data_IF_128570801640
#
_entry.id   IF_128570801640
#
_cell.length_a   1.000
_cell.length_b   1.000
_cell.length_c   1.000
_cell.angle_alpha   90.00
_cell.angle_beta   90.00
_cell.angle_gamma   90.00
#
_symmetry.space_group_name_H-M   'P 1'
#
loop_
_entity.id
_entity.type
_entity.pdbx_description
1 polymer ?
#
# COMPACT_ATOMS: atom_id res chain seq x y z
N UNK A 1 -25.11 -30.39 -21.90
CA UNK A 1 -26.51 -30.69 -21.19
C UNK A 1 -26.27 -29.48 -20.06
N UNK A 2 -27.31 -28.49 -20.00
CA UNK A 2 -27.18 -27.13 -19.04
C UNK A 2 -27.46 -28.03 -17.78
N UNK A 3 -26.50 -27.33 -16.81
CA UNK A 3 -26.53 -27.82 -15.21
C UNK A 3 -26.29 -26.44 -14.71
N UNK A 4 -27.05 -26.23 -13.51
CA UNK A 4 -26.57 -25.27 -12.52
C UNK A 4 -25.23 -24.67 -12.35
N UNK A 5 -24.57 -23.85 -12.95
CA UNK A 5 -23.42 -23.72 -12.51
C UNK A 5 -23.00 -22.24 -11.79
N UNK A 6 -21.87 -22.01 -10.78
CA UNK A 6 -21.93 -20.81 -10.40
C UNK A 6 -21.20 -20.10 -11.29
N UNK A 7 -21.65 -18.89 -11.55
CA UNK A 7 -21.00 -18.23 -12.28
C UNK A 7 -20.95 -16.31 -11.62
N UNK A 8 -19.10 -16.26 -11.67
CA UNK A 8 -18.41 -15.56 -10.91
C UNK A 8 -18.64 -14.65 -11.89
N UNK A 9 -18.81 -12.84 -11.89
CA UNK A 9 -18.32 -12.40 -12.81
C UNK A 9 -17.00 -11.10 -11.72
N UNK A 10 -16.27 -11.19 -12.27
CA UNK A 10 -14.89 -10.87 -12.02
C UNK A 10 -14.47 -9.71 -12.75
N UNK A 11 -14.20 -8.20 -12.36
CA UNK A 11 -13.40 -7.10 -12.79
C UNK A 11 -11.86 -7.10 -12.61
N UNK A 12 -11.05 -7.09 -13.39
CA UNK A 12 -9.58 -6.73 -13.87
C UNK A 12 -9.73 -5.40 -13.57
N UNK A 13 -8.48 -5.10 -12.66
CA UNK A 13 -8.26 -3.52 -12.46
C UNK A 13 -6.75 -3.45 -12.47
N UNK A 14 -6.16 -2.45 -13.31
CA UNK A 14 -4.46 -2.34 -12.81
C UNK A 14 -4.59 -1.37 -11.95
N UNK A 15 -3.17 -1.67 -10.68
CA UNK A 15 -2.92 -1.00 -9.95
C UNK A 15 -1.35 -0.80 -9.88
N UNK A 16 -0.73 -0.35 -8.97
CA UNK A 16 0.47 -0.59 -8.30
C UNK A 16 0.90 -1.14 -6.91
N UNK A 17 2.09 -1.72 -6.57
CA UNK A 17 2.38 -1.95 -5.41
C UNK A 17 3.04 -0.31 -4.94
N UNK A 18 2.88 0.00 -3.88
CA UNK A 18 3.39 1.12 -2.84
C UNK A 18 3.78 0.75 -1.75
N UNK A 19 4.96 1.49 -1.19
CA UNK A 19 5.82 1.26 0.09
C UNK A 19 4.59 1.70 0.55
N UNK A 20 4.58 0.88 2.47
CA UNK A 20 3.85 1.96 3.43
C UNK A 20 4.19 3.02 3.99
N UNK A 21 5.45 3.56 3.99
CA UNK A 21 6.66 4.81 3.97
C UNK A 21 7.68 4.69 3.22
N UNK A 22 8.13 5.99 2.34
CA UNK A 22 9.09 5.95 2.20
C UNK A 22 9.52 7.59 2.39
N UNK A 23 10.75 7.49 2.19
CA UNK A 23 11.44 9.20 2.87
C UNK A 23 12.66 9.09 2.49
N UNK A 24 13.20 10.21 1.86
CA UNK A 24 14.25 10.81 1.08
C UNK A 24 15.30 10.93 2.43
N UNK A 25 15.98 10.45 3.25
CA UNK A 25 17.20 10.86 4.57
C UNK A 25 18.03 11.99 3.81
N UNK A 26 18.07 13.22 4.68
CA UNK A 26 18.73 14.13 4.68
C UNK A 26 19.02 14.45 6.25
N UNK A 27 19.83 15.42 6.50
CA UNK A 27 20.27 16.23 7.52
C UNK A 27 19.87 17.08 7.77
N UNK A 28 19.03 17.62 9.02
CA UNK A 28 18.71 18.75 9.72
C UNK A 28 19.50 19.94 9.68
N UNK A 29 20.65 20.00 9.46
CA UNK A 29 21.87 20.67 9.78
C UNK A 29 23.35 20.81 8.36
N UNK A 30 23.70 21.77 8.40
CA UNK A 30 24.81 21.35 7.66
C UNK A 30 25.83 20.95 7.99
N UNK A 31 26.95 20.15 7.83
CA UNK A 31 28.67 19.35 7.90
C UNK A 31 29.03 18.94 7.19
N UNK A 32 30.24 18.45 7.57
CA UNK A 32 31.26 17.24 7.09
C UNK A 32 30.53 16.49 7.40
N UNK A 33 30.23 15.24 6.92
CA UNK A 33 29.87 14.08 7.12
C UNK A 33 31.25 12.99 7.59
N UNK A 34 30.99 12.61 8.85
CA UNK A 34 32.14 12.04 9.40
C UNK A 34 31.34 10.50 9.81
N UNK A 35 30.74 9.99 9.81
CA UNK A 35 30.01 8.48 9.93
C UNK A 35 29.00 8.32 9.22
N UNK A 36 29.17 7.30 8.85
CA UNK A 36 27.97 6.30 8.04
C UNK A 36 27.96 4.68 8.84
N UNK A 37 26.92 4.71 9.14
CA UNK A 37 26.92 3.41 10.12
C UNK A 37 25.54 2.87 9.18
N UNK A 38 25.57 2.41 8.44
CA UNK A 38 24.77 1.37 7.80
C UNK A 38 25.01 1.17 5.93
N UNK A 39 25.05 -0.50 6.05
CA UNK A 39 25.05 -0.80 4.76
C UNK A 39 24.00 -0.50 3.35
N UNK A 40 24.59 -0.38 2.47
CA UNK A 40 23.19 -0.28 1.42
C UNK A 40 22.80 -1.94 1.03
N UNK A 41 20.95 -1.34 1.19
CA UNK A 41 19.94 -2.17 1.36
C UNK A 41 19.47 -3.51 2.05
N UNK A 42 20.53 -2.53 3.60
CA UNK A 42 20.35 -3.72 4.81
C UNK A 42 18.89 -2.97 5.37
N UNK A 43 18.24 -3.73 6.31
CA UNK A 43 17.47 -3.48 7.27
C UNK A 43 17.86 -2.37 8.58
N UNK A 44 17.05 -1.47 8.49
CA UNK A 44 17.01 -0.84 9.70
C UNK A 44 15.90 -0.61 10.63
N UNK A 45 16.40 -0.04 11.78
CA UNK A 45 15.20 -0.07 12.95
C UNK A 45 15.03 1.51 12.99
N UNK A 46 13.85 1.80 13.33
CA UNK A 46 13.57 3.56 14.54
C UNK A 46 14.64 3.38 14.99
N UNK A 47 14.52 4.90 15.10
CA UNK A 47 15.73 5.25 15.71
C UNK A 47 17.65 4.83 15.91
N UNK A 48 17.78 4.12 14.66
CA UNK A 48 18.89 3.57 14.48
C UNK A 48 19.94 5.07 13.83
N UNK A 49 21.04 5.24 14.52
CA UNK A 49 21.92 5.89 13.76
C UNK A 49 22.20 5.52 12.69
N UNK A 50 22.20 6.38 11.15
CA UNK A 50 22.38 6.07 10.18
C UNK A 50 23.72 6.62 9.85
N UNK A 51 23.87 7.74 9.91
CA UNK A 51 24.70 8.81 9.66
C UNK A 51 24.99 9.64 10.55
N UNK A 52 26.39 10.72 10.58
CA UNK A 52 26.53 11.85 11.41
C UNK A 52 27.83 12.66 10.83
N UNK A 53 27.03 14.51 10.99
CA UNK A 53 27.80 15.22 10.41
C UNK A 53 28.75 15.50 11.48
N UNK A 54 29.77 16.12 11.61
CA UNK A 54 30.63 17.12 12.84
C UNK A 54 30.33 17.82 13.34
N UNK A 55 29.90 17.45 14.90
CA UNK A 55 28.91 17.76 15.80
C UNK A 55 30.59 18.01 17.19
N UNK A 56 31.59 18.12 16.91
CA UNK A 56 33.16 18.28 18.08
C UNK A 56 32.73 19.41 18.63
N UNK A 57 32.26 20.46 17.69
CA UNK A 57 32.04 22.33 18.58
C UNK A 57 30.86 22.11 19.84
N UNK A 58 29.64 21.39 19.16
CA UNK A 58 28.75 20.77 20.29
C UNK A 58 29.17 20.61 20.99
N UNK A 59 29.64 19.38 21.13
CA UNK A 59 30.18 18.74 22.16
C UNK A 59 31.03 19.47 23.47
N UNK A 60 32.00 19.84 22.51
CA UNK A 60 33.04 20.86 23.50
C UNK A 60 32.20 21.85 24.32
N UNK A 61 31.36 22.86 23.81
CA UNK A 61 30.02 23.56 24.44
C UNK A 61 29.43 22.81 25.40
N UNK A 62 28.63 21.95 25.12
CA UNK A 62 27.83 20.70 26.12
C UNK A 62 28.65 20.11 26.70
N UNK A 63 29.66 19.93 26.93
CA UNK A 63 30.70 19.55 28.38
C UNK A 63 31.35 20.93 29.04
N UNK A 64 31.73 21.98 28.37
CA UNK A 64 31.44 23.25 29.11
C UNK A 64 30.49 23.65 30.07
N UNK A 65 28.86 23.49 29.52
CA UNK A 65 27.70 24.01 30.35
C UNK A 65 27.65 22.93 31.39
N UNK A 66 27.90 21.53 31.16
CA UNK A 66 27.73 20.51 32.30
C UNK A 66 28.70 20.86 33.14
N UNK A 67 29.75 21.57 32.59
CA UNK A 67 30.79 21.81 33.97
C UNK A 67 30.04 22.81 35.00
N UNK A 68 29.49 23.69 34.71
CA UNK A 68 28.91 24.97 34.86
C UNK A 68 27.86 24.41 36.07
N UNK A 69 27.01 23.68 35.14
CA UNK A 69 26.19 23.08 36.28
C UNK A 69 26.37 22.70 37.36
N UNK A 70 27.19 22.06 37.41
CA UNK A 70 27.41 21.34 38.72
C UNK A 70 27.83 22.41 39.73
N UNK A 71 28.63 23.44 39.54
CA UNK A 71 28.72 24.40 39.91
C UNK A 71 27.59 25.35 40.75
N UNK A 72 26.74 25.63 39.81
CA UNK A 72 25.12 26.37 39.71
C UNK A 72 24.69 25.09 40.85
N UNK A 73 24.41 24.07 40.88
CA UNK A 73 23.59 22.89 41.42
C UNK A 73 24.59 23.01 43.04
N UNK A 74 25.59 23.57 43.24
CA UNK A 74 26.21 23.57 44.59
C UNK A 74 25.61 24.82 45.19
N UNK A 75 25.53 25.43 44.40
CA UNK A 75 25.27 27.13 44.84
C UNK A 75 23.39 27.29 45.20
N UNK A 76 23.27 26.68 44.16
CA UNK A 76 21.46 26.44 44.36
C UNK A 76 21.34 25.67 46.38
N UNK A 77 21.89 24.64 46.44
CA UNK A 77 22.06 23.94 47.38
C UNK A 77 22.45 24.33 48.56
N UNK A 78 23.72 25.38 48.57
CA UNK A 78 24.24 26.19 49.52
C UNK A 78 23.08 26.95 49.97
N UNK A 79 22.34 27.82 48.70
CA UNK A 79 21.56 29.20 49.20
C UNK A 79 20.44 28.98 49.75
N UNK A 80 20.02 27.28 49.44
CA UNK A 80 18.17 27.14 50.44
C UNK A 80 19.03 26.70 51.19
N UNK A 81 20.01 26.07 52.36
CA UNK A 81 20.57 26.17 53.27
C UNK A 81 20.50 27.15 54.30
N UNK A 82 21.10 27.93 53.65
CA UNK A 82 21.32 29.47 53.94
C UNK A 82 20.29 30.08 54.08
N UNK A 83 18.98 29.84 53.42
CA UNK A 83 17.46 30.40 53.47
C UNK A 83 16.53 29.96 54.83
N UNK A 84 16.89 28.76 54.47
CA UNK A 84 16.31 27.91 55.61
C UNK A 84 16.85 28.70 57.64
N UNK A 85 17.52 29.36 57.35
CA UNK A 85 18.20 29.63 58.35
C UNK A 85 17.79 31.26 58.71
N UNK A 86 17.70 31.76 57.89
CA UNK A 86 17.11 32.98 57.68
C UNK A 86 18.61 33.76 57.13
N UNK A 87 19.18 33.35 57.06
CA UNK A 87 20.92 33.96 56.70
C UNK A 87 20.96 34.38 55.41
N UNK A 88 19.55 34.79 54.20
CA UNK A 88 20.09 34.99 52.97
C UNK A 88 18.47 36.16 52.87
N UNK A 89 17.95 36.74 51.75
CA UNK A 89 17.20 37.06 50.88
C UNK A 89 16.08 35.50 50.28
N UNK A 90 15.00 35.56 50.06
CA UNK A 90 14.74 34.97 49.18
C UNK A 90 14.58 35.67 47.62
N UNK A 91 14.94 36.57 47.57
CA UNK A 91 15.51 36.95 46.45
C UNK A 91 16.49 36.43 46.10
N UNK A 92 17.57 36.44 47.08
CA UNK A 92 19.16 35.90 46.84
C UNK A 92 18.39 34.30 46.06
N UNK A 93 18.06 33.62 46.75
CA UNK A 93 17.70 32.27 46.52
C UNK A 93 16.87 32.12 45.31
N UNK A 94 15.68 32.80 44.71
CA UNK A 94 15.36 33.12 43.54
C UNK A 94 16.31 33.48 42.34
N UNK A 95 17.09 33.98 42.93
CA UNK A 95 18.27 34.67 41.46
C UNK A 95 19.29 33.44 41.11
N UNK A 96 19.73 32.40 42.36
CA UNK A 96 20.85 31.45 41.81
C UNK A 96 19.87 30.52 41.40
N UNK A 97 18.59 29.95 41.64
CA UNK A 97 17.37 29.52 41.33
C UNK A 97 17.21 28.96 39.69
N UNK A 98 16.88 30.78 39.22
CA UNK A 98 16.79 30.96 38.06
C UNK A 98 17.58 31.26 37.14
N UNK A 99 19.41 31.52 37.84
CA UNK A 99 20.55 30.68 37.27
C UNK A 99 20.61 29.56 36.52
N UNK A 100 20.28 28.51 37.36
CA UNK A 100 20.12 27.09 37.21
C UNK A 100 19.45 26.89 35.95
N UNK A 101 18.30 27.12 36.00
CA UNK A 101 16.93 26.87 35.27
C UNK A 101 17.75 27.55 33.57
N UNK A 102 18.53 28.61 33.99
CA UNK A 102 18.78 29.23 32.22
C UNK A 102 19.71 28.30 31.58
N UNK A 103 20.72 27.54 32.81
CA UNK A 103 21.58 27.04 32.23
C UNK A 103 21.53 25.45 31.71
N UNK A 104 20.07 25.09 32.72
CA UNK A 104 19.51 23.48 32.06
C UNK A 104 18.75 24.40 30.79
N UNK A 105 18.47 24.80 30.04
CA UNK A 105 17.78 25.25 29.30
C UNK A 105 18.51 25.73 28.14
N UNK A 106 20.03 25.88 28.90
CA UNK A 106 21.30 26.37 27.07
C UNK A 106 21.59 25.08 27.00
N UNK A 107 21.76 24.02 27.94
CA UNK A 107 22.20 22.65 27.96
C UNK A 107 21.17 21.95 27.07
N UNK A 108 20.17 21.94 26.98
CA UNK A 108 19.31 21.55 26.04
C UNK A 108 18.61 22.09 25.02
N UNK A 109 19.55 23.78 24.79
CA UNK A 109 19.39 24.26 23.29
C UNK A 109 20.61 23.49 22.51
N UNK A 110 21.59 23.20 23.34
CA UNK A 110 22.93 22.44 22.97
C UNK A 110 22.76 20.93 22.56
N UNK A 111 22.30 20.35 23.39
CA UNK A 111 21.38 18.65 23.03
C UNK A 111 20.88 18.79 21.81
N UNK A 112 19.55 19.56 21.45
CA UNK A 112 18.79 19.40 20.49
C UNK A 112 19.76 19.83 19.35
N UNK A 113 20.60 21.10 19.18
CA UNK A 113 21.48 21.05 18.22
C UNK A 113 22.52 19.75 17.68
N UNK A 114 22.58 19.40 18.72
CA UNK A 114 23.67 18.09 18.92
C UNK A 114 23.41 16.70 17.64
N UNK A 115 21.55 16.93 18.11
CA UNK A 115 20.40 15.58 17.72
C UNK A 115 20.80 16.23 16.17
N UNK A 116 20.19 16.94 15.42
CA UNK A 116 20.30 17.57 14.35
C UNK A 116 21.57 17.21 13.69
N UNK A 117 22.30 17.09 14.07
CA UNK A 117 23.51 16.47 13.49
C UNK A 117 24.06 15.05 13.53
N UNK A 118 22.79 14.57 13.66
CA UNK A 118 22.66 12.81 13.99
C UNK A 118 21.70 12.47 12.78
N UNK A 119 22.05 11.98 11.63
CA UNK A 119 21.18 11.34 10.88
C UNK A 119 20.04 9.90 11.61
N UNK A 120 18.47 10.01 11.35
CA UNK A 120 18.41 8.67 12.76
C UNK A 120 16.95 7.99 11.51
N UNK A 121 17.14 6.74 11.20
CA UNK A 121 15.76 6.01 10.54
C UNK A 121 14.57 6.72 11.71
N UNK A 122 13.54 7.22 10.77
CA UNK A 122 12.48 7.67 11.52
C UNK A 122 11.33 6.30 11.68
N UNK A 123 11.45 4.96 10.83
CA UNK A 123 10.66 4.33 10.69
C UNK A 123 11.31 2.97 10.20
N UNK A 124 10.99 1.61 11.00
CA UNK A 124 11.67 0.52 10.52
C UNK A 124 11.64 0.10 8.86
N UNK A 125 12.92 -0.21 8.11
CA UNK A 125 12.21 -0.27 6.56
C UNK A 125 13.73 -0.89 6.06
N UNK A 126 14.32 -0.57 4.81
CA UNK A 126 15.45 -1.31 4.27
C UNK A 126 15.77 0.39 3.71
N UNK A 127 17.05 0.34 4.13
CA UNK A 127 17.72 1.62 3.32
C UNK A 127 18.39 1.39 1.98
N UNK A 128 18.22 2.16 1.31
CA UNK A 128 18.51 2.32 -0.29
C UNK A 128 20.11 2.69 -0.03
N UNK A 129 20.15 2.96 -1.54
CA UNK A 129 21.57 3.30 -2.36
C UNK A 129 22.07 4.31 -1.29
N UNK A 130 23.38 4.68 -1.02
CA UNK A 130 23.71 6.08 -0.63
C UNK A 130 24.38 7.27 -1.67
N UNK A 131 23.69 7.95 -1.53
CA UNK A 131 24.38 9.13 -2.42
C UNK A 131 25.59 10.22 -2.03
N UNK A 132 26.04 9.70 -0.67
CA UNK A 132 27.30 10.26 -0.26
C UNK A 132 28.24 9.66 0.48
N UNK A 133 29.31 10.17 0.44
CA UNK A 133 30.58 9.19 1.33
C UNK A 133 30.92 10.04 3.08
N UNK A 134 31.21 9.45 3.02
CA UNK A 134 32.62 9.97 4.55
C UNK A 134 33.25 11.13 4.08
N UNK A 135 33.18 12.09 4.45
CA UNK A 135 34.11 13.37 3.91
C UNK A 135 33.54 14.24 3.03
N UNK A 136 32.76 13.91 2.54
CA UNK A 136 31.95 14.65 1.64
C UNK A 136 30.87 16.04 2.58
N UNK A 137 30.59 16.73 2.34
CA UNK A 137 29.78 17.94 3.31
C UNK A 137 28.41 17.83 2.82
N UNK A 138 27.40 17.91 3.11
CA UNK A 138 26.10 17.81 3.72
C UNK A 138 25.29 18.59 4.08
N UNK A 139 24.30 19.26 3.40
CA UNK A 139 22.90 20.10 4.25
C UNK A 139 21.85 19.48 3.83
N UNK A 140 21.06 20.14 4.06
CA UNK A 140 19.48 19.83 4.43
C UNK A 140 18.67 19.19 3.17
N UNK A 141 19.40 19.82 1.81
CA UNK A 141 18.59 19.18 0.69
C UNK A 141 19.47 18.04 0.53
N UNK A 142 20.80 17.60 0.82
CA UNK A 142 21.59 16.64 0.41
C UNK A 142 20.74 15.30 0.69
N UNK A 143 20.18 14.82 -0.23
CA UNK A 143 20.29 13.22 -0.18
C UNK A 143 21.36 12.46 0.58
N UNK A 144 20.84 11.40 1.81
CA UNK A 144 21.83 10.56 2.07
C UNK A 144 21.62 9.46 1.74
N UNK A 145 20.45 8.87 1.65
CA UNK A 145 19.43 7.49 1.14
C UNK A 145 17.93 7.51 0.99
N UNK A 146 17.54 6.51 0.55
CA UNK A 146 16.38 6.63 0.53
C UNK A 146 15.38 5.00 1.77
N UNK A 147 14.30 5.71 2.59
CA UNK A 147 14.09 4.71 3.39
C UNK A 147 13.06 4.38 2.47
N UNK A 148 12.68 2.83 2.91
CA UNK A 148 11.27 2.28 2.57
C UNK A 148 11.03 1.21 3.77
N UNK A 149 9.71 1.62 3.77
CA UNK A 149 9.10 0.52 4.59
C UNK A 149 8.83 -0.54 3.75
N UNK A 150 9.02 -1.90 3.22
CA UNK A 150 7.99 -2.82 2.52
C UNK A 150 7.11 -3.91 3.17
N UNK A 151 7.05 -3.33 4.52
CA UNK A 151 6.08 -4.18 5.24
C UNK A 151 5.17 -3.51 6.25
N UNK A 152 3.89 -3.37 6.29
CA UNK A 152 3.17 -4.26 4.61
C UNK A 152 3.56 -2.96 3.27
N UNK A 153 3.12 -3.86 2.66
CA UNK A 153 2.55 -3.01 1.55
C UNK A 153 1.39 -3.07 0.71
N UNK A 154 1.22 -1.21 0.13
CA UNK A 154 -0.06 -0.85 -0.31
C UNK A 154 -0.03 -1.34 -1.40
N UNK A 155 -1.37 -1.24 -1.82
CA UNK A 155 -1.57 -1.02 -3.54
C UNK A 155 -2.97 -0.28 -3.85
N UNK A 156 -2.13 0.41 -5.00
CA UNK A 156 -2.76 1.70 -5.35
C UNK A 156 -3.85 1.21 -6.57
N UNK A 157 -4.99 1.80 -6.72
CA UNK A 157 -5.60 1.12 -8.12
C UNK A 157 -6.90 2.27 -7.67
N UNK A 158 -7.68 2.35 -9.42
CA UNK A 158 -8.39 2.63 -10.07
C UNK A 158 -9.82 2.41 -10.30
N UNK A 159 -10.97 2.46 -9.36
CA UNK A 159 -11.94 1.44 -9.49
C UNK A 159 -12.84 2.40 -10.80
N UNK A 160 -13.44 2.57 -12.01
CA UNK A 160 -14.67 2.51 -12.59
C UNK A 160 -15.89 3.32 -11.48
N UNK A 161 -16.33 4.36 -11.77
CA UNK A 161 -17.44 5.20 -11.19
C UNK A 161 -18.68 3.88 -11.35
N UNK A 162 -18.39 3.41 -12.07
CA UNK A 162 -19.86 2.51 -11.85
C UNK A 162 -20.22 0.83 -10.98
N UNK A 163 -18.54 0.87 -10.21
CA UNK A 163 -18.48 -0.19 -9.52
C UNK A 163 -17.81 0.44 -8.19
N UNK A 164 -17.63 1.71 -7.94
CA UNK A 164 -17.33 2.38 -6.92
C UNK A 164 -18.28 2.32 -5.55
N UNK A 165 -19.41 2.16 -5.92
CA UNK A 165 -20.49 1.91 -4.43
C UNK A 165 -20.49 0.64 -4.14
N UNK A 166 -19.39 -0.28 -5.10
CA UNK A 166 -19.27 -2.03 -4.84
C UNK A 166 -17.60 -2.15 -3.61
N UNK A 167 -17.03 -1.40 -3.71
CA UNK A 167 -15.73 -1.15 -3.21
C UNK A 167 -15.95 -0.10 -2.06
N UNK A 168 -15.48 -0.55 -0.50
CA UNK A 168 -15.33 -0.16 0.71
C UNK A 168 -14.40 -0.56 1.26
N UNK A 169 -14.14 0.39 2.10
CA UNK A 169 -12.91 -0.26 3.46
C UNK A 169 -13.59 -1.55 4.25
N UNK A 170 -12.58 -2.66 3.82
CA UNK A 170 -12.82 -4.01 4.62
C UNK A 170 -13.37 -4.73 3.56
N UNK A 171 -13.37 -4.76 2.08
CA UNK A 171 -13.62 -5.25 1.05
C UNK A 171 -12.16 -6.25 0.55
N UNK A 172 -12.00 -7.15 0.96
CA UNK A 172 -11.09 -8.42 0.24
C UNK A 172 -11.36 -8.74 -1.09
N UNK A 173 -10.00 -9.04 -1.71
CA UNK A 173 -9.62 -8.74 -2.98
C UNK A 173 -8.21 -9.58 -3.16
N UNK A 174 -8.14 -10.21 -4.63
CA UNK A 174 -6.89 -10.48 -4.92
C UNK A 174 -6.32 -9.72 -5.93
N UNK A 175 -5.06 -10.11 -6.04
CA UNK A 175 -3.49 -9.50 -7.00
C UNK A 175 -3.57 -10.45 -7.27
N UNK A 176 -2.89 -10.71 -8.45
CA UNK A 176 -2.06 -10.97 -9.58
C UNK A 176 -0.88 -10.26 -10.08
N UNK A 177 0.23 -10.58 -9.64
CA UNK A 177 1.84 -9.81 -10.55
C UNK A 177 1.76 -10.66 -11.99
N UNK A 178 2.37 -9.63 -12.91
CA UNK A 178 3.03 -10.39 -14.46
C UNK A 178 3.96 -11.13 -14.12
N UNK A 179 3.83 -12.29 -14.70
CA UNK A 179 4.63 -12.70 -14.68
C UNK A 179 5.13 -14.59 -13.29
N UNK A 180 4.04 -14.00 -12.89
CA UNK A 180 3.59 -15.02 -10.83
C UNK A 180 2.22 -15.50 -11.41
N UNK A 181 1.79 -17.15 -11.56
CA UNK A 181 1.08 -17.48 -11.54
C UNK A 181 -0.03 -17.71 -10.19
N UNK A 182 0.55 -16.62 -9.14
CA UNK A 182 0.43 -16.86 -7.65
C UNK A 182 -0.96 -15.21 -7.54
N UNK A 183 -1.88 -15.61 -6.75
CA UNK A 183 -2.81 -14.49 -6.33
C UNK A 183 -2.68 -14.46 -5.02
N UNK A 184 -2.67 -12.81 -4.87
CA UNK A 184 -2.10 -12.48 -3.65
C UNK A 184 -3.35 -11.82 -2.76
N UNK A 185 -3.38 -12.44 -1.45
CA UNK A 185 -4.81 -11.50 -0.57
C UNK A 185 -4.44 -10.19 -0.32
N UNK A 186 -5.38 -9.35 -0.31
CA UNK A 186 -5.46 -7.83 -0.04
C UNK A 186 -6.37 -7.38 0.38
N UNK A 187 -6.36 -6.59 1.52
CA UNK A 187 -7.92 -6.08 2.17
C UNK A 187 -8.03 -4.21 2.02
N UNK A 188 -9.21 -3.99 1.09
CA UNK A 188 -9.34 -2.38 1.11
C UNK A 188 -9.72 -1.44 2.93
N UNK A 189 -8.43 -0.41 2.82
CA UNK A 189 -8.11 0.35 4.35
C UNK A 189 -8.66 1.53 3.59
N UNK A 190 -8.68 2.35 2.68
CA UNK A 190 -8.89 3.51 2.50
C UNK A 190 -9.50 3.95 1.15
N UNK A 191 -10.25 4.21 1.03
CA UNK A 191 -11.27 4.62 -0.87
C UNK A 191 -10.82 6.44 -0.18
N UNK A 192 -11.01 7.15 -1.91
CA UNK A 192 -10.55 8.42 -1.60
C UNK A 192 -12.39 8.80 -1.67
N UNK A 193 -12.75 9.96 -1.35
CA UNK A 193 -14.29 10.98 -0.90
C UNK A 193 -14.43 11.53 -2.34
N UNK A 194 -13.68 11.52 -3.22
CA UNK A 194 -14.37 11.59 -4.27
C UNK A 194 -13.93 11.44 -5.67
N UNK A 195 -15.09 10.95 -6.66
CA UNK A 195 -14.65 10.38 -7.84
C UNK A 195 -13.58 11.53 -9.15
N UNK A 196 -12.43 11.04 -9.51
CA UNK A 196 -11.75 12.05 -10.14
C UNK A 196 -12.61 12.07 -11.32
N UNK A 197 -12.98 13.45 -11.81
CA UNK A 197 -13.88 13.84 -13.12
C UNK A 197 -13.09 13.59 -14.21
N UNK A 198 -12.16 13.48 -14.60
CA UNK A 198 -11.15 13.39 -15.72
C UNK A 198 -11.27 12.24 -16.13
N UNK A 199 -10.86 11.05 -15.07
CA UNK A 199 -10.61 10.04 -15.40
C UNK A 199 -11.91 8.58 -14.74
N UNK A 200 -13.25 9.72 -14.19
CA UNK A 200 -14.06 8.79 -14.02
C UNK A 200 -13.94 7.75 -13.21
N UNK A 201 -13.04 7.66 -12.33
CA UNK A 201 -12.34 6.66 -11.29
C UNK A 201 -12.40 7.02 -9.72
N UNK A 202 -12.63 6.25 -9.00
CA UNK A 202 -12.16 6.09 -7.58
C UNK A 202 -10.90 5.75 -6.83
N UNK A 203 -10.04 6.04 -6.66
CA UNK A 203 -8.66 5.91 -6.15
C UNK A 203 -9.17 5.31 -5.13
N UNK A 204 -8.25 4.01 -4.63
CA UNK A 204 -8.43 2.95 -3.96
C UNK A 204 -7.34 2.50 -3.63
N UNK A 205 -7.24 2.18 -1.94
CA UNK A 205 -5.71 1.49 -1.47
C UNK A 205 -6.17 -0.20 -0.42
N UNK A 206 -5.54 -0.76 -1.18
CA UNK A 206 -5.44 -2.28 0.16
C UNK A 206 -4.21 -2.54 0.76
N UNK A 207 -4.43 -3.34 1.25
CA UNK A 207 -3.05 -3.35 2.57
C UNK A 207 -3.01 -5.24 2.16
N UNK A 208 -1.71 -5.58 1.71
CA UNK A 208 -0.82 -6.60 1.26
C UNK A 208 -0.18 -6.90 2.74
N UNK A 209 0.06 -8.16 3.42
CA UNK A 209 0.90 -7.99 4.76
C UNK A 209 2.02 -7.92 3.90
N UNK A 210 2.86 -8.89 3.05
CA UNK A 210 3.95 -9.12 2.74
C UNK A 210 5.05 -9.43 3.55
N UNK A 211 4.51 -10.35 4.50
CA UNK A 211 5.58 -10.94 5.96
C UNK A 211 6.80 -11.37 5.83
N UNK A 212 7.18 -12.14 4.66
CA UNK A 212 8.69 -12.51 4.16
C UNK A 212 8.84 -11.62 3.26
N UNK A 213 8.76 -9.85 2.79
CA UNK A 213 9.09 -9.09 2.40
C UNK A 213 9.51 -9.62 0.81
N UNK A 214 9.33 -10.57 -0.09
CA UNK A 214 9.26 -10.70 -1.25
C UNK A 214 8.56 -10.17 -2.40
N UNK A 215 7.85 -9.42 -2.02
CA UNK A 215 7.61 -8.57 -3.10
C UNK A 215 7.73 -6.98 -2.67
N UNK A 216 8.64 -5.99 -4.00
CA UNK A 216 9.61 -4.95 -3.87
C UNK A 216 8.29 -4.02 -4.80
N UNK A 217 8.00 -2.69 -4.02
CA UNK A 217 6.91 -1.51 -4.28
C UNK A 217 7.76 -0.82 -5.57
N UNK A 218 6.67 -0.53 -6.52
CA UNK A 218 7.22 -0.41 -8.13
C UNK A 218 6.68 -1.35 -8.78
N UNK A 219 6.01 -2.25 -8.66
CA UNK A 219 5.66 -3.54 -9.63
C UNK A 219 3.91 -3.22 -10.02
N UNK A 220 3.86 -3.68 -10.84
CA UNK A 220 2.08 -3.20 -11.31
C UNK A 220 1.81 -4.74 -10.59
N UNK A 221 0.43 -4.11 -10.59
CA UNK A 221 -0.58 -5.51 -10.05
C UNK A 221 -1.65 -5.66 -10.87
N UNK A 222 -2.23 -6.74 -11.13
CA UNK A 222 -3.66 -7.10 -11.61
C UNK A 222 -4.60 -7.60 -10.54
N UNK A 223 -5.28 -6.14 -10.70
CA UNK A 223 -6.56 -6.64 -9.19
C UNK A 223 -7.47 -7.29 -9.67
N UNK A 224 -8.01 -8.69 -8.99
CA UNK A 224 -9.25 -9.32 -9.41
C UNK A 224 -10.77 -8.11 -8.36
N UNK A 225 -11.52 -7.64 -8.82
CA UNK A 225 -12.45 -7.51 -7.84
C UNK A 225 -13.80 -8.41 -8.60
N UNK A 226 -14.08 -8.97 -7.64
CA UNK A 226 -15.61 -10.02 -7.46
C UNK A 226 -16.60 -9.20 -7.38
N UNK A 227 -17.23 -8.83 -8.51
CA UNK A 227 -18.57 -7.99 -8.29
C UNK A 227 -19.59 -9.31 -8.11
N UNK A 228 -20.31 -10.11 -8.56
CA UNK A 228 -21.49 -10.89 -8.22
C UNK A 228 -21.14 -12.34 -8.46
N UNK A 229 -21.75 -13.09 -7.42
CA UNK A 229 -21.83 -14.66 -7.65
C UNK A 229 -23.05 -15.42 -7.80
N UNK A 230 -23.45 -15.53 -9.31
CA UNK A 230 -24.62 -15.75 -9.28
C UNK A 230 -24.87 -17.73 -9.45
N UNK A 231 -25.29 -17.92 -8.04
CA UNK A 231 -25.57 -19.50 -7.83
C UNK A 231 -26.66 -19.88 -8.88
N UNK A 232 -26.15 -21.34 -9.16
CA UNK A 232 -27.39 -21.66 -9.87
C UNK A 232 -27.60 -21.19 -11.51
N UNK A 233 -26.60 -19.98 -11.91
CA UNK A 233 -26.56 -19.80 -13.37
C UNK A 233 -26.54 -20.89 -14.38
N UNK A 234 -27.95 -20.31 -15.29
CA UNK A 234 -27.54 -21.00 -16.88
C UNK A 234 -26.69 -20.40 -17.42
N UNK A 235 -25.21 -21.05 -17.70
CA UNK A 235 -24.46 -20.31 -18.24
C UNK A 235 -23.97 -21.49 -19.72
N UNK A 236 -23.83 -20.77 -20.83
CA UNK A 236 -23.09 -21.95 -22.16
C UNK A 236 -21.85 -21.13 -22.19
N UNK A 237 -21.63 -21.88 -23.19
CA UNK A 237 -19.89 -21.60 -24.01
C UNK A 237 -20.60 -20.95 -25.17
N UNK A 238 -19.58 -19.20 -25.32
CA UNK A 238 -19.50 -18.56 -25.68
C UNK A 238 -19.97 -18.44 -27.56
N UNK A 239 -19.57 -19.80 -27.55
CA UNK A 239 -19.06 -20.15 -28.91
C UNK A 239 -20.78 -21.08 -29.31
N UNK A 240 -21.45 -21.28 -28.76
CA UNK A 240 -22.87 -22.31 -28.83
C UNK A 240 -23.87 -20.56 -29.45
N UNK A 241 -23.54 -19.34 -28.95
CA UNK A 241 -24.41 -18.38 -29.48
C UNK A 241 -24.17 -17.90 -30.88
N UNK A 242 -25.44 -17.42 -31.30
CA UNK A 242 -24.89 -16.97 -32.71
C UNK A 242 -26.24 -16.32 -33.14
N UNK A 243 -25.38 -15.20 -33.43
CA UNK A 243 -25.87 -13.53 -33.23
C UNK A 243 -26.66 -13.21 -34.72
N UNK A 244 -28.02 -12.74 -34.67
CA UNK A 244 -28.45 -12.52 -35.51
C UNK A 244 -29.49 -11.04 -35.68
N UNK A 245 -29.14 -10.75 -36.67
CA UNK A 245 -30.04 -9.20 -36.67
C UNK A 245 -30.77 -8.49 -35.00
N UNK A 246 -29.37 -8.10 -34.33
CA UNK A 246 -29.62 -7.57 -32.68
C UNK A 246 -30.70 -8.58 -31.47
N UNK A 247 -30.40 -10.32 -32.34
CA UNK A 247 -30.91 -11.04 -31.13
C UNK A 247 -29.94 -11.82 -31.13
N UNK A 248 -29.63 -12.49 -29.87
CA UNK A 248 -28.87 -13.84 -30.07
C UNK A 248 -30.13 -14.97 -29.94
N UNK A 249 -29.21 -15.92 -30.67
CA UNK A 249 -30.15 -17.41 -30.60
C UNK A 249 -29.15 -18.52 -30.46
N UNK A 250 -29.65 -19.08 -29.89
CA UNK A 250 -28.57 -21.17 -29.45
C UNK A 250 -29.51 -22.14 -30.26
N UNK A 251 -28.50 -23.12 -30.55
CA UNK A 251 -29.58 -24.53 -31.04
C UNK A 251 -29.85 -25.55 -30.17
N UNK A 252 -30.63 -26.03 -29.67
CA UNK A 252 -31.25 -27.13 -28.98
C UNK A 252 -30.96 -28.05 -29.69
N UNK A 253 -30.76 -29.45 -29.51
CA UNK A 253 -31.02 -30.56 -29.71
C UNK A 253 -32.57 -31.60 -29.21
N UNK A 254 -33.18 -31.73 -29.87
CA UNK A 254 -34.52 -32.38 -29.80
C UNK A 254 -35.10 -32.97 -31.15
N UNK A 255 -34.87 -34.24 -30.36
CA UNK A 255 -34.91 -35.31 -31.42
C UNK A 255 -34.31 -36.24 -32.25
N UNK A 256 -33.24 -35.40 -32.51
CA UNK A 256 -32.60 -35.98 -33.54
C UNK A 256 -32.34 -34.38 -34.89
N UNK A 257 -33.02 -33.36 -34.14
CA UNK A 257 -32.71 -32.04 -35.37
C UNK A 257 -32.42 -30.58 -34.17
N UNK A 258 -32.17 -29.55 -34.62
CA UNK A 258 -31.42 -28.25 -34.52
C UNK A 258 -32.61 -27.78 -34.43
N UNK A 259 -32.60 -27.02 -33.30
CA UNK A 259 -34.54 -26.30 -32.74
C UNK A 259 -33.88 -25.03 -32.60
N UNK A 260 -33.65 -23.52 -33.08
CA UNK A 260 -33.34 -22.33 -32.62
C UNK A 260 -33.94 -22.30 -31.75
N UNK A 261 -33.84 -21.53 -30.52
CA UNK A 261 -33.51 -21.01 -29.61
C UNK A 261 -33.73 -18.97 -29.49
N UNK A 262 -34.36 -18.33 -29.40
CA UNK A 262 -33.82 -16.59 -29.08
C UNK A 262 -33.75 -17.19 -27.48
N UNK A 263 -32.47 -15.88 -27.03
CA UNK A 263 -32.38 -15.92 -25.56
C UNK A 263 -32.36 -14.74 -25.09
N UNK A 264 -31.76 -14.09 -24.00
CA UNK A 264 -31.59 -13.22 -23.32
C UNK A 264 -30.30 -13.75 -22.96
N UNK A 265 -29.05 -12.69 -23.06
CA UNK A 265 -27.89 -13.09 -22.68
C UNK A 265 -28.03 -11.98 -21.91
N UNK A 266 -26.83 -12.60 -20.41
CA UNK A 266 -26.61 -11.70 -19.18
C UNK A 266 -25.39 -11.60 -19.22
N UNK A 267 -24.51 -11.53 -18.11
CA UNK A 267 -23.24 -11.64 -17.75
C UNK A 267 -22.40 -12.41 -18.66
N UNK A 268 -21.43 -11.89 -19.01
CA UNK A 268 -20.54 -12.46 -20.16
C UNK A 268 -19.02 -12.22 -19.94
N UNK A 269 -18.46 -13.77 -19.41
CA UNK A 269 -17.18 -14.10 -19.17
C UNK A 269 -16.20 -14.95 -20.26
N UNK A 270 -15.01 -14.71 -20.06
CA UNK A 270 -14.00 -14.98 -21.31
C UNK A 270 -14.45 -16.04 -22.07
N UNK A 271 -15.04 -17.82 -21.45
CA UNK A 271 -15.54 -18.71 -22.09
C UNK A 271 -17.15 -18.62 -21.63
N UNK A 272 -17.66 -18.41 -21.20
CA UNK A 272 -19.17 -18.53 -20.58
C UNK A 272 -19.88 -17.24 -20.92
N UNK A 273 -21.28 -17.20 -21.43
CA UNK A 273 -22.61 -16.44 -21.11
C UNK A 273 -23.50 -16.87 -20.57
N UNK A 274 -23.92 -15.73 -19.55
CA UNK A 274 -25.24 -16.46 -18.50
C UNK A 274 -26.41 -15.99 -19.36
N UNK A 275 -27.33 -16.95 -19.03
CA UNK A 275 -28.70 -16.86 -20.06
C UNK A 275 -29.56 -16.80 -18.91
N UNK A 276 -30.44 -15.78 -19.42
CA UNK A 276 -31.28 -14.93 -18.32
C UNK A 276 -32.82 -15.66 -18.44
N UNK A 277 -33.01 -15.52 -20.03
CA UNK A 277 -34.32 -15.76 -20.73
C UNK A 277 -33.83 -16.96 -22.42
N UNK A 278 -35.22 -18.34 -22.21
CA UNK A 278 -35.23 -18.81 -22.97
C UNK A 278 -34.34 -20.24 -23.29
N UNK A 279 -33.48 -20.35 -22.50
CA UNK A 279 -33.34 -21.70 -21.89
C UNK A 279 -33.54 -22.55 -20.55
N UNK A 280 -34.01 -24.18 -20.14
CA UNK A 280 -33.96 -24.20 -19.07
C UNK A 280 -32.74 -25.57 -18.94
N UNK A 281 -33.29 -25.70 -17.37
CA UNK A 281 -32.07 -26.64 -16.94
C UNK A 281 -32.49 -28.15 -17.71
N UNK A 282 -31.69 -28.79 -18.02
CA UNK A 282 -31.39 -30.35 -18.37
C UNK A 282 -31.21 -29.80 -19.97
N UNK A 283 -31.89 -28.96 -20.87
CA UNK A 283 -31.76 -28.69 -22.42
C UNK A 283 -30.30 -29.03 -22.79
N UNK A 284 -30.91 -29.51 -23.62
CA UNK A 284 -29.11 -30.10 -24.92
C UNK A 284 -28.94 -28.83 -25.84
N UNK A 285 -27.90 -27.95 -25.44
CA UNK A 285 -27.44 -26.94 -26.72
C UNK A 285 -26.61 -27.82 -27.54
N UNK A 286 -26.49 -27.50 -28.88
CA UNK A 286 -25.12 -27.15 -29.64
C UNK A 286 -24.27 -26.45 -29.84
N UNK A 287 -22.90 -26.84 -29.69
CA UNK A 287 -21.98 -26.15 -28.97
C UNK A 287 -20.77 -25.81 -30.74
N UNK A 288 -21.03 -26.86 -31.14
CA UNK A 288 -20.34 -26.64 -32.21
C UNK A 288 -20.34 -26.63 -33.50
N UNK A 289 -19.94 -26.20 -34.69
CA UNK A 289 -20.48 -26.54 -35.98
C UNK A 289 -21.78 -25.52 -36.15
N UNK A 290 -22.48 -24.36 -34.88
CA UNK A 290 -23.31 -23.64 -34.70
C UNK A 290 -23.54 -22.65 -36.15
N UNK A 291 -22.84 -21.86 -36.65
CA UNK A 291 -22.90 -21.35 -38.19
C UNK A 291 -23.26 -22.07 -39.23
N UNK A 292 -23.49 -23.17 -39.06
CA UNK A 292 -23.60 -23.69 -40.52
C UNK A 292 -25.17 -24.45 -40.25
N UNK A 293 -25.80 -24.76 -39.04
CA UNK A 293 -27.15 -24.73 -38.76
C UNK A 293 -28.40 -24.37 -38.90
N UNK A 294 -29.32 -25.19 -39.24
CA UNK A 294 -30.84 -24.49 -39.71
C UNK A 294 -31.59 -25.01 -38.72
N UNK A 295 -33.19 -24.23 -39.10
CA UNK A 295 -33.65 -24.97 -38.26
C UNK A 295 -34.30 -26.12 -38.82
N UNK A 296 -34.63 -27.11 -38.15
CA UNK A 296 -34.84 -28.67 -37.99
C UNK A 296 -33.81 -29.72 -39.08
N UNK A 297 -32.83 -28.88 -39.20
CA UNK A 297 -31.50 -29.65 -39.78
C UNK A 297 -31.12 -31.26 -38.84
N UNK A 298 -30.90 -32.42 -39.94
CA UNK A 298 -30.48 -33.19 -38.35
C UNK A 298 -29.53 -33.40 -38.01
N UNK A 299 -28.91 -33.56 -36.61
CA UNK A 299 -28.00 -33.61 -36.04
C UNK A 299 -27.32 -34.98 -35.29
N UNK A 300 -26.18 -35.52 -35.29
CA UNK A 300 -25.74 -36.57 -34.57
C UNK A 300 -24.79 -35.91 -33.25
N UNK A 301 -25.50 -36.66 -32.26
CA UNK A 301 -24.17 -36.13 -30.95
C UNK A 301 -23.30 -36.96 -31.07
N UNK A 302 -22.29 -36.17 -30.97
CA UNK A 302 -20.82 -37.18 -30.93
C UNK A 302 -20.07 -36.69 -29.51
N UNK A 303 -20.19 -35.86 -28.83
CA UNK A 303 -20.32 -36.12 -27.59
C UNK A 303 -20.94 -35.50 -26.71
N UNK A 304 -21.68 -35.89 -25.33
CA UNK A 304 -22.88 -34.85 -24.56
C UNK A 304 -21.73 -35.23 -23.13
N UNK A 305 -21.73 -33.63 -22.64
CA UNK A 305 -20.70 -33.27 -21.56
C UNK A 305 -22.04 -32.89 -20.93
#
# INVERSE_FOLDING_TARGET
>A
IIKPQLLTDQIQISGSLMPDEEVDLSFETSGKIVEINFDEGSAVKKGQLLAKVNDRQLQAQLQRLVAQLKLAEDRVFRQNALLERDAVSKEAYEQVKTELATLNADIDLVKANIAMTELRAPFDGVIGLRQVSVGSYASPTTIVAKLTKIIPLKIEFSVPERYASQVKKGTNLNFELEGKLSSFPAKVYATESRIDQSTRTLTVRALYANSNGALLPGRYASIQLKKEEIPNAIAIPSEAIVPEMGKDKVFLYKSGKAEPVEITAGIRTEAEVQVIKGLQMGDTIITSGTLQLRTGLPVTLDNIN
#
